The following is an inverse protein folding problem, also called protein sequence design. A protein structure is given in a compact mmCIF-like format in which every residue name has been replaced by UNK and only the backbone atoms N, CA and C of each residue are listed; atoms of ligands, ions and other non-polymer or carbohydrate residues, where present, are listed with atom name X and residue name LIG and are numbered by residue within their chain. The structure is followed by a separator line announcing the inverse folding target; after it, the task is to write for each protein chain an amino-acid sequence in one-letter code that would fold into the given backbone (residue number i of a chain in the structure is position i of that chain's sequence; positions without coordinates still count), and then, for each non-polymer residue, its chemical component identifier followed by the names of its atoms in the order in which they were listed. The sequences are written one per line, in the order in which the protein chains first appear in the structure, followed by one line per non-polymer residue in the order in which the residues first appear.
data_IF_455884980709
#
_entry.id   IF_455884980709
#
_cell.length_a   1.000
_cell.length_b   1.000
_cell.length_c   1.000
_cell.angle_alpha   90.00
_cell.angle_beta   90.00
_cell.angle_gamma   90.00
#
_symmetry.space_group_name_H-M   'P 1'
#
loop_
_entity.id
_entity.type
_entity.pdbx_description
1 polymer ?
#
# COMPACT_ATOMS: atom_id res chain seq x y z
N UNK A 1 -6.69 10.80 51.95
CA UNK A 1 -6.11 9.77 51.06
C UNK A 1 -4.98 8.91 51.45
N UNK A 2 -3.82 9.03 52.70
CA UNK A 2 -2.91 8.26 52.72
C UNK A 2 -3.37 7.17 53.45
N UNK A 3 -3.98 7.75 54.77
CA UNK A 3 -4.48 6.49 55.75
C UNK A 3 -5.41 5.95 54.72
N UNK A 4 -6.69 6.09 53.79
CA UNK A 4 -7.42 5.32 53.37
C UNK A 4 -6.95 4.10 52.06
N UNK A 5 -5.45 4.38 51.95
CA UNK A 5 -4.97 3.47 51.10
C UNK A 5 -4.38 2.49 51.75
N UNK A 6 -3.50 2.92 53.20
CA UNK A 6 -3.00 1.92 54.07
C UNK A 6 -4.16 0.80 54.07
N UNK A 7 -5.48 1.25 54.52
CA UNK A 7 -6.61 0.65 55.18
C UNK A 7 -7.05 -0.20 53.76
N UNK A 8 -6.99 0.32 53.08
CA UNK A 8 -7.22 -0.65 51.63
C UNK A 8 -6.44 -1.78 51.66
N UNK A 9 -4.90 -1.53 51.74
CA UNK A 9 -4.04 -2.12 51.27
C UNK A 9 -3.98 -3.61 52.60
N UNK A 10 -4.37 -3.01 53.55
CA UNK A 10 -4.31 -4.07 55.04
C UNK A 10 -5.73 -5.16 54.91
N UNK A 11 -6.88 -4.46 53.80
CA UNK A 11 -7.69 -5.36 53.63
C UNK A 11 -7.70 -6.68 52.83
N UNK A 12 -6.47 -6.10 51.68
CA UNK A 12 -6.18 -6.88 50.81
C UNK A 12 -5.45 -8.37 51.54
N UNK A 13 -4.83 -7.75 53.01
CA UNK A 13 -4.29 -8.99 53.12
C UNK A 13 -2.83 -9.19 52.43
N UNK A 14 -2.12 -8.19 51.92
CA UNK A 14 -0.98 -8.56 51.19
C UNK A 14 -0.07 -8.85 51.86
N UNK A 15 0.93 -9.36 51.47
CA UNK A 15 2.10 -10.23 52.32
C UNK A 15 3.23 -10.39 51.52
N UNK A 16 4.34 -10.22 52.50
CA UNK A 16 5.82 -10.60 52.19
C UNK A 16 6.15 -12.14 52.53
N UNK A 17 6.56 -12.95 51.72
CA UNK A 17 7.32 -14.00 52.32
C UNK A 17 8.39 -14.42 52.09
N UNK A 18 9.15 -15.36 53.44
CA UNK A 18 10.71 -15.91 53.10
C UNK A 18 10.63 -16.78 54.24
N UNK A 19 11.24 -17.96 52.96
CA UNK A 19 11.78 -18.96 53.75
C UNK A 19 12.67 -18.89 54.36
N UNK A 20 13.07 -19.18 55.77
CA UNK A 20 14.15 -19.22 56.62
C UNK A 20 14.31 -20.11 57.71
N UNK A 21 15.35 -20.18 58.42
CA UNK A 21 15.71 -21.13 59.55
C UNK A 21 16.07 -20.38 60.19
N UNK A 22 15.52 -20.83 61.62
CA UNK A 22 15.96 -19.60 63.22
C UNK A 22 17.42 -20.04 63.76
N UNK A 23 17.86 -21.63 63.28
CA UNK A 23 19.36 -22.08 63.46
C UNK A 23 19.72 -23.25 62.65
N UNK A 24 21.14 -23.73 62.18
CA UNK A 24 21.51 -24.92 62.20
C UNK A 24 20.10 -26.58 62.33
N UNK A 25 19.88 -26.33 63.35
CA UNK A 25 19.26 -27.47 63.32
C UNK A 25 17.45 -27.47 63.38
N UNK A 26 17.21 -26.36 63.12
CA UNK A 26 15.92 -25.67 62.80
C UNK A 26 15.62 -26.75 61.64
N UNK A 27 14.05 -27.05 61.38
CA UNK A 27 13.24 -27.00 60.38
C UNK A 27 13.16 -25.47 59.25
N UNK A 28 13.25 -26.21 58.16
CA UNK A 28 13.24 -24.74 56.78
C UNK A 28 11.22 -24.20 56.86
N UNK A 29 11.54 -23.40 57.79
CA UNK A 29 9.93 -22.47 57.97
C UNK A 29 9.65 -21.26 56.82
N UNK A 30 8.40 -21.46 56.63
CA UNK A 30 7.94 -20.41 55.63
C UNK A 30 7.31 -18.94 56.17
N UNK A 31 8.21 -17.95 56.52
CA UNK A 31 8.06 -17.11 57.61
C UNK A 31 6.74 -15.88 56.20
N UNK A 32 6.02 -14.94 57.01
CA UNK A 32 5.24 -14.13 56.40
C UNK A 32 4.66 -12.76 57.04
N UNK A 33 5.18 -12.09 56.71
CA UNK A 33 4.45 -10.23 57.48
C UNK A 33 3.70 -9.98 56.38
N UNK A 34 2.71 -9.00 56.96
CA UNK A 34 2.06 -7.87 56.10
C UNK A 34 2.70 -6.97 55.85
N UNK A 35 2.26 -6.52 54.10
CA UNK A 35 3.20 -5.13 53.66
C UNK A 35 3.22 -4.15 54.40
N UNK A 36 1.88 -3.86 54.82
CA UNK A 36 1.67 -2.39 56.02
C UNK A 36 1.50 -3.58 57.59
N UNK A 37 2.30 -3.88 58.08
CA UNK A 37 2.17 -4.47 59.65
C UNK A 37 1.93 -2.95 60.61
N UNK A 38 1.32 -3.40 61.38
CA UNK A 38 0.35 -2.36 62.53
C UNK A 38 1.29 -2.45 63.33
N UNK A 39 2.17 -2.95 63.89
CA UNK A 39 3.28 -3.43 64.54
C UNK A 39 4.43 -2.72 64.86
N UNK A 40 4.86 -2.44 63.22
CA UNK A 40 6.36 -2.32 62.69
C UNK A 40 5.90 -1.20 62.40
N UNK A 41 5.87 0.24 62.65
CA UNK A 41 6.30 1.31 62.33
C UNK A 41 7.33 1.60 61.44
N UNK A 42 8.49 1.11 61.46
CA UNK A 42 10.13 1.53 61.27
C UNK A 42 9.84 0.72 60.18
N UNK A 43 9.62 0.27 59.10
CA UNK A 43 9.27 -0.39 58.11
C UNK A 43 8.67 0.41 57.18
N UNK A 44 7.88 1.31 57.61
CA UNK A 44 6.57 1.64 56.73
C UNK A 44 7.24 2.51 55.53
N UNK A 45 8.00 2.99 55.71
CA UNK A 45 8.85 3.73 54.38
C UNK A 45 9.16 2.92 53.33
N UNK A 46 9.26 1.78 53.77
CA UNK A 46 9.93 0.36 52.22
C UNK A 46 8.61 -0.02 51.56
N UNK A 47 7.28 -0.32 52.60
CA UNK A 47 6.41 -0.40 52.01
C UNK A 47 5.31 0.30 51.26
N UNK A 48 5.94 1.55 51.32
CA UNK A 48 5.14 2.62 50.15
C UNK A 48 5.78 2.82 49.17
N UNK A 49 7.23 2.53 49.36
CA UNK A 49 8.27 1.81 47.86
C UNK A 49 7.44 0.94 46.95
N UNK A 50 7.05 -0.09 47.75
CA UNK A 50 6.49 -1.34 47.38
C UNK A 50 5.70 -1.10 46.88
N UNK A 51 4.62 -0.68 47.74
CA UNK A 51 3.55 0.06 46.86
C UNK A 51 3.42 0.56 45.72
N UNK A 52 4.31 1.75 45.34
CA UNK A 52 4.54 2.40 44.51
C UNK A 52 4.76 1.30 42.93
N UNK A 53 5.71 0.77 43.58
CA UNK A 53 6.11 -0.34 42.59
C UNK A 53 5.08 -1.12 41.78
N UNK A 54 4.27 -1.67 43.20
CA UNK A 54 3.06 -2.27 42.56
C UNK A 54 1.84 -1.79 41.66
N UNK A 55 1.67 -0.35 41.65
CA UNK A 55 0.99 0.75 41.58
C UNK A 55 1.71 0.80 39.71
N UNK A 56 2.94 1.10 39.57
CA UNK A 56 3.45 1.15 38.67
C UNK A 56 3.39 -0.04 37.34
N UNK A 57 2.84 -1.14 38.12
CA UNK A 57 3.51 -2.64 37.26
C UNK A 57 5.08 -3.10 37.72
N UNK A 58 5.51 -2.91 38.03
CA UNK A 58 6.86 -3.52 38.84
C UNK A 58 7.05 -4.39 39.59
N UNK A 59 5.64 -4.67 40.54
CA UNK A 59 5.26 -5.79 41.16
C UNK A 59 3.79 -6.26 40.64
N UNK A 60 3.28 -7.41 41.09
CA UNK A 60 2.23 -7.76 41.27
C UNK A 60 1.60 -7.97 42.02
N UNK A 61 0.08 -7.81 42.39
CA UNK A 61 -0.40 -9.12 43.78
C UNK A 61 -1.09 -9.95 43.12
N UNK A 62 -0.67 -11.15 43.83
CA UNK A 62 -1.33 -12.66 43.80
C UNK A 62 -1.93 -13.43 44.56
N UNK A 63 -3.28 -13.15 44.42
CA UNK A 63 -3.83 -14.65 44.87
C UNK A 63 -3.58 -15.76 45.03
N UNK A 64 -2.99 -16.51 45.82
CA UNK A 64 -2.90 -18.02 45.69
C UNK A 64 -4.14 -18.55 46.63
N UNK A 65 -5.20 -19.27 46.11
CA UNK A 65 -6.05 -19.81 47.21
C UNK A 65 -5.64 -21.20 46.50
N UNK A 66 -5.51 -22.07 47.81
CA UNK A 66 -5.41 -23.72 48.19
C UNK A 66 -7.12 -23.44 49.11
N UNK A 67 -7.23 -25.22 49.13
CA UNK A 67 -7.85 -26.09 50.00
C UNK A 67 -8.01 -25.36 51.50
N UNK A 68 -6.97 -25.23 51.98
CA UNK A 68 -6.47 -25.06 53.51
C UNK A 68 -5.99 -23.45 53.58
N UNK A 69 -5.46 -22.58 53.07
CA UNK A 69 -5.39 -21.31 53.40
C UNK A 69 -4.97 -20.56 51.79
N UNK A 70 -5.58 -19.76 51.90
CA UNK A 70 -5.32 -18.32 51.00
C UNK A 70 -4.23 -17.41 50.99
N UNK A 71 -3.12 -17.07 50.11
CA UNK A 71 -1.80 -16.46 49.98
C UNK A 71 -1.80 -15.31 49.67
N UNK A 72 -2.15 -14.16 50.03
CA UNK A 72 -2.08 -12.69 49.07
C UNK A 72 -0.97 -11.92 48.91
N UNK A 73 0.28 -12.53 47.88
CA UNK A 73 1.47 -12.34 47.89
C UNK A 73 1.88 -11.24 47.13
N UNK A 74 2.95 -10.39 47.36
CA UNK A 74 3.67 -9.44 46.51
C UNK A 74 5.04 -9.99 45.93
N UNK A 75 4.67 -9.58 44.68
CA UNK A 75 5.87 -10.76 43.30
C UNK A 75 7.19 -9.71 43.77
N UNK A 76 8.32 -10.51 43.57
CA UNK A 76 9.55 -9.73 43.57
C UNK A 76 9.32 -8.46 42.25
N UNK A 77 10.63 -7.64 42.82
CA UNK A 77 10.31 -6.45 40.95
C UNK A 77 10.89 -7.45 39.70
N UNK A 78 10.03 -7.24 38.93
CA UNK A 78 10.11 -7.52 37.54
C UNK A 78 10.10 -6.40 37.17
N UNK A 79 11.12 -5.92 36.52
CA UNK A 79 11.41 -4.45 35.40
C UNK A 79 10.86 -5.06 34.18
N UNK A 80 10.23 -4.20 33.14
CA UNK A 80 9.55 -4.39 31.94
C UNK A 80 10.53 -5.05 31.45
N UNK A 81 10.58 -6.69 30.90
CA UNK A 81 11.41 -6.99 30.14
C UNK A 81 11.36 -6.56 28.48
N UNK A 82 12.22 -5.91 28.23
CA UNK A 82 12.21 -5.28 26.68
C UNK A 82 12.76 -6.45 25.80
N UNK A 83 11.98 -7.35 25.73
CA UNK A 83 12.40 -8.24 24.52
C UNK A 83 12.40 -7.77 22.91
N UNK A 84 13.67 -8.50 22.51
CA UNK A 84 13.58 -7.81 20.92
C UNK A 84 12.41 -8.26 19.97
N UNK A 85 11.61 -7.90 19.53
CA UNK A 85 11.02 -8.42 18.53
C UNK A 85 11.73 -8.64 17.49
N UNK A 86 11.62 -10.52 17.19
CA UNK A 86 12.22 -11.24 16.08
C UNK A 86 12.51 -10.29 15.24
N UNK A 87 13.17 -9.82 14.17
CA UNK A 87 13.34 -9.35 13.04
C UNK A 87 12.51 -10.12 11.62
N UNK A 88 12.50 -10.96 12.20
CA UNK A 88 11.89 -12.28 10.84
C UNK A 88 10.07 -12.51 10.97
N UNK A 89 9.67 -11.86 12.08
CA UNK A 89 8.39 -11.55 12.41
C UNK A 89 7.88 -9.84 12.02
N UNK A 90 8.95 -9.73 11.43
CA UNK A 90 8.33 -7.70 11.20
C UNK A 90 7.79 -8.05 9.64
N UNK A 91 6.03 -7.65 9.40
CA UNK A 91 5.57 -7.28 8.36
C UNK A 91 6.56 -6.08 7.72
N UNK A 92 7.52 -5.60 8.09
CA UNK A 92 8.07 -4.12 7.81
C UNK A 92 8.54 -4.41 6.42
N UNK A 93 9.06 -5.48 5.87
CA UNK A 93 9.97 -6.09 5.13
C UNK A 93 8.59 -6.19 3.64
N UNK A 94 7.50 -6.51 3.14
CA UNK A 94 6.45 -6.21 2.55
C UNK A 94 6.03 -4.31 2.87
N UNK A 95 5.73 -3.92 3.58
CA UNK A 95 5.37 -2.44 3.88
C UNK A 95 6.65 -1.94 3.04
N UNK A 96 8.03 -1.86 3.47
CA UNK A 96 9.11 -1.23 3.05
C UNK A 96 9.28 -1.54 1.29
N UNK A 97 8.93 -2.58 0.65
CA UNK A 97 9.06 -3.35 -0.53
C UNK A 97 7.84 -2.29 -1.33
N UNK A 98 6.42 -2.36 -0.71
CA UNK A 98 5.59 -1.52 -0.99
C UNK A 98 5.82 -0.13 -1.45
N UNK A 99 6.15 0.37 -0.62
CA UNK A 99 6.71 1.50 -0.10
C UNK A 99 8.08 1.73 -1.92
N UNK A 100 8.44 0.95 -1.79
CA UNK A 100 9.92 1.16 -2.42
C UNK A 100 9.57 0.82 -4.08
N UNK A 101 8.39 0.34 -4.63
CA UNK A 101 7.71 0.23 -5.25
C UNK A 101 6.98 1.21 -5.76
N UNK A 102 6.14 1.85 -4.89
CA UNK A 102 5.43 3.10 -5.30
C UNK A 102 6.11 4.48 -5.50
N UNK A 103 7.42 4.42 -4.85
CA UNK A 103 8.48 5.62 -4.92
C UNK A 103 8.99 5.15 -6.26
N UNK A 104 9.36 4.08 -7.04
CA UNK A 104 10.07 3.68 -8.20
C UNK A 104 9.26 4.36 -9.43
N UNK A 105 7.72 3.73 -9.50
CA UNK A 105 6.67 4.46 -10.41
C UNK A 105 6.39 5.48 -10.37
N UNK A 106 6.40 6.25 -9.24
CA UNK A 106 6.23 7.58 -8.96
C UNK A 106 7.61 8.89 -9.38
N UNK A 107 8.53 7.58 -9.27
CA UNK A 107 9.48 8.40 -9.82
C UNK A 107 9.84 8.66 -11.74
N UNK A 108 9.73 7.16 -12.04
CA UNK A 108 9.44 7.17 -13.13
C UNK A 108 8.38 7.95 -14.17
N UNK A 109 7.30 7.90 -13.39
CA UNK A 109 6.21 8.99 -14.10
C UNK A 109 6.62 10.00 -14.22
N UNK A 110 7.44 11.37 -13.17
CA UNK A 110 7.87 12.18 -13.02
C UNK A 110 8.66 12.43 -14.23
N UNK A 111 10.26 11.18 -14.72
CA UNK A 111 10.85 11.38 -15.41
C UNK A 111 10.65 11.49 -16.83
N UNK A 112 8.99 10.58 -16.87
CA UNK A 112 8.90 10.14 -18.24
C UNK A 112 7.54 11.73 -18.13
N UNK A 113 6.96 12.52 -17.68
CA UNK A 113 6.32 13.70 -17.73
C UNK A 113 7.62 14.60 -18.36
N UNK A 114 8.63 14.95 -18.02
CA UNK A 114 9.80 15.77 -17.96
C UNK A 114 10.14 15.52 -19.12
N UNK A 115 10.43 14.11 -19.95
CA UNK A 115 10.86 13.76 -20.88
C UNK A 115 10.31 14.16 -22.05
N UNK A 116 9.14 14.07 -22.05
CA UNK A 116 7.81 14.45 -22.55
C UNK A 116 7.67 16.09 -22.82
N UNK A 117 7.42 16.68 -21.91
CA UNK A 117 8.09 17.94 -21.89
C UNK A 117 9.02 18.46 -22.68
N UNK A 118 9.99 17.84 -22.64
CA UNK A 118 11.21 18.21 -23.32
C UNK A 118 11.45 18.45 -24.88
N UNK A 119 9.89 16.78 -25.42
CA UNK A 119 10.20 16.27 -26.47
C UNK A 119 8.98 17.69 -27.55
N UNK A 120 8.40 18.01 -26.39
CA UNK A 120 6.58 19.13 -26.79
C UNK A 120 7.51 20.22 -27.16
N UNK A 121 8.73 20.74 -26.54
CA UNK A 121 10.00 21.74 -26.80
C UNK A 121 10.32 21.89 -27.80
N UNK A 122 11.21 20.56 -28.38
CA UNK A 122 11.63 20.32 -29.33
C UNK A 122 11.28 20.26 -30.52
N UNK A 123 10.01 19.90 -30.56
CA UNK A 123 8.88 19.48 -32.06
C UNK A 123 8.07 20.90 -32.12
N UNK A 124 8.77 21.87 -31.16
CA UNK A 124 8.32 23.42 -31.13
C UNK A 124 6.06 23.72 -30.97
N UNK A 125 6.07 22.79 -30.44
CA UNK A 125 4.38 21.98 -29.64
C UNK A 125 3.97 21.57 -30.95
N UNK A 126 4.33 21.18 -32.00
CA UNK A 126 3.63 20.30 -33.00
C UNK A 126 3.95 18.74 -32.47
N UNK A 127 2.70 18.86 -31.53
CA UNK A 127 2.35 17.22 -30.91
C UNK A 127 0.65 17.47 -30.86
N UNK A 128 0.25 16.14 -30.47
CA UNK A 128 -0.82 15.73 -30.92
C UNK A 128 -1.22 15.86 -29.11
N UNK A 129 -2.07 16.84 -28.52
CA UNK A 129 -2.33 17.15 -27.24
C UNK A 129 -2.49 15.94 -26.42
N UNK A 130 -3.78 15.76 -27.45
CA UNK A 130 -4.92 14.65 -26.90
C UNK A 130 -4.24 13.04 -26.05
N UNK A 131 -3.04 13.13 -27.17
CA UNK A 131 -2.33 11.77 -26.67
C UNK A 131 -1.37 11.31 -25.20
N UNK A 132 -1.41 13.43 -24.55
CA UNK A 132 -0.41 13.55 -23.65
C UNK A 132 -1.19 12.82 -22.62
N UNK A 133 -2.97 12.93 -22.64
CA UNK A 133 -3.82 12.53 -21.59
C UNK A 133 -3.73 11.12 -21.64
N UNK A 134 -2.98 9.95 -22.30
CA UNK A 134 -3.08 8.98 -22.32
C UNK A 134 -1.70 8.28 -21.73
N UNK A 135 -0.88 9.15 -21.34
CA UNK A 135 0.13 8.67 -20.13
C UNK A 135 0.41 7.77 -19.12
N UNK A 136 -0.75 8.32 -18.52
CA UNK A 136 -1.28 6.64 -17.77
C UNK A 136 -1.18 5.41 -18.30
N UNK A 137 -1.64 5.26 -19.27
CA UNK A 137 -2.22 4.05 -20.05
C UNK A 137 -1.67 3.41 -20.93
N UNK A 138 -0.53 4.34 -21.82
CA UNK A 138 0.29 3.66 -22.12
C UNK A 138 1.65 3.89 -21.75
N UNK A 139 1.94 5.42 -21.61
CA UNK A 139 3.19 5.69 -21.16
C UNK A 139 3.77 4.50 -20.04
N UNK A 140 3.32 4.72 -18.83
CA UNK A 140 3.36 3.94 -17.37
C UNK A 140 3.10 2.35 -18.09
N UNK A 141 2.51 1.68 -18.98
CA UNK A 141 2.40 0.50 -19.24
C UNK A 141 3.72 -0.03 -19.84
N UNK A 142 4.49 1.02 -20.44
CA UNK A 142 5.50 0.72 -21.75
C UNK A 142 6.89 0.94 -20.63
N UNK A 143 6.81 1.50 -19.76
CA UNK A 143 8.26 2.19 -19.26
C UNK A 143 8.70 1.53 -17.86
N UNK A 144 6.84 1.29 -16.97
CA UNK A 144 7.52 0.62 -15.52
C UNK A 144 7.00 -0.50 -15.77
N UNK A 145 6.26 -1.15 -16.50
CA UNK A 145 5.54 -2.95 -16.77
C UNK A 145 4.26 -2.84 -15.55
N UNK A 146 3.58 -3.55 -16.24
CA UNK A 146 2.44 -3.85 -15.62
C UNK A 146 2.32 -4.88 -14.17
N UNK A 147 3.39 -5.33 -14.07
CA UNK A 147 3.42 -6.15 -12.65
C UNK A 147 3.44 -4.66 -11.46
N UNK A 148 4.67 -3.85 -11.93
CA UNK A 148 4.62 -2.84 -10.86
C UNK A 148 3.28 -1.63 -10.69
N UNK A 149 2.87 -1.78 -12.12
CA UNK A 149 1.54 -1.13 -11.40
C UNK A 149 0.53 -1.98 -10.64
N UNK A 150 0.29 -3.00 -10.95
CA UNK A 150 -0.66 -4.08 -10.58
C UNK A 150 -0.39 -3.69 -8.87
N UNK A 151 1.61 -3.90 -8.37
CA UNK A 151 1.42 -3.88 -6.94
C UNK A 151 1.32 -2.54 -6.49
N UNK A 152 1.45 -1.08 -6.90
CA UNK A 152 1.60 -0.18 -6.66
C UNK A 152 -0.39 0.03 -6.64
N UNK A 153 -1.54 -0.15 -7.52
CA UNK A 153 -3.03 -0.59 -7.32
C UNK A 153 -3.14 -0.53 -6.23
N UNK A 154 -2.58 -2.42 -5.84
CA UNK A 154 -3.19 -3.24 -4.89
C UNK A 154 -2.44 -2.81 -3.72
N UNK A 155 -1.66 -1.51 -3.39
CA UNK A 155 -1.14 -1.09 -2.36
C UNK A 155 -1.95 0.06 -2.08
N UNK A 156 -2.75 0.41 -3.26
CA UNK A 156 -3.55 1.76 -2.49
C UNK A 156 -5.21 0.62 -2.13
N UNK A 157 -5.48 -0.39 -2.70
CA UNK A 157 -6.52 -0.74 -2.45
C UNK A 157 -6.15 -1.67 -0.92
N UNK A 158 -4.99 -1.39 -0.41
CA UNK A 158 -4.39 -1.98 0.91
C UNK A 158 -4.83 -1.07 1.64
N UNK A 159 -4.53 -0.02 1.71
CA UNK A 159 -4.72 1.26 2.11
C UNK A 159 -6.23 1.41 2.20
N UNK A 160 -6.95 2.05 1.11
CA UNK A 160 -8.38 1.94 1.57
C UNK A 160 -9.24 1.31 2.03
N UNK A 161 -8.62 -0.02 2.11
CA UNK A 161 -9.18 -1.59 3.03
C UNK A 161 -8.58 -1.32 4.56
N UNK A 162 -8.01 -0.69 4.84
CA UNK A 162 -7.41 -0.35 6.40
C UNK A 162 -7.58 0.55 7.18
N UNK A 163 -7.99 0.64 7.94
CA UNK A 163 -7.89 1.61 9.08
C UNK A 163 -6.66 2.36 9.76
N UNK A 164 -6.42 3.71 9.41
CA UNK A 164 -5.48 4.18 10.34
C UNK A 164 -5.36 3.80 11.66
N UNK A 165 -4.01 3.40 12.29
CA UNK A 165 -4.01 3.34 13.59
C UNK A 165 -2.45 3.63 13.74
N UNK A 166 -2.45 4.68 14.55
CA UNK A 166 -0.91 5.09 15.34
C UNK A 166 -0.51 4.63 16.86
N UNK A 167 0.63 4.09 16.95
CA UNK A 167 1.32 3.43 18.20
C UNK A 167 1.88 4.60 18.80
N UNK A 168 1.19 5.04 20.02
CA UNK A 168 1.63 5.80 20.59
C UNK A 168 2.19 5.27 21.87
N UNK A 169 3.62 6.42 22.65
CA UNK A 169 3.84 5.99 23.83
C UNK A 169 4.16 7.13 24.97
N UNK A 170 3.03 7.07 26.12
CA UNK A 170 3.06 8.21 26.83
C UNK A 170 4.44 8.36 28.17
N UNK A 171 5.57 7.42 27.69
CA UNK A 171 6.22 7.03 28.80
C UNK A 171 6.28 6.05 29.39
N UNK A 172 4.97 5.47 29.69
CA UNK A 172 4.46 4.65 30.97
C UNK A 172 3.66 3.26 30.28
N UNK A 173 2.61 3.96 29.47
CA UNK A 173 1.76 3.19 28.58
C UNK A 173 1.80 3.45 27.02
N UNK A 174 1.81 2.06 26.56
CA UNK A 174 1.65 2.37 24.70
C UNK A 174 0.34 1.98 24.34
N UNK A 175 -0.37 2.63 23.33
CA UNK A 175 -1.67 3.03 23.72
C UNK A 175 -2.07 3.08 21.80
N UNK A 176 -3.02 2.58 21.03
CA UNK A 176 -3.70 2.48 19.86
C UNK A 176 -4.47 4.15 19.83
N UNK A 177 -4.02 4.84 18.58
CA UNK A 177 -5.12 6.51 18.51
C UNK A 177 -4.97 6.44 16.88
N UNK A 178 -6.78 6.54 17.04
CA UNK A 178 -6.90 6.47 15.37
C UNK A 178 -6.61 7.72 14.77
N UNK A 179 -5.99 7.62 13.34
CA UNK A 179 -5.55 8.83 12.87
C UNK A 179 -6.66 8.76 11.79
N UNK A 180 -7.36 10.26 12.10
CA UNK A 180 -8.24 10.60 10.95
C UNK A 180 -7.63 10.98 9.76
N UNK A 181 -8.09 10.45 8.80
CA UNK A 181 -7.25 10.25 7.10
C UNK A 181 -7.83 11.64 6.56
N UNK A 182 -7.01 12.54 6.05
CA UNK A 182 -7.97 13.74 4.93
C UNK A 182 -8.91 13.10 4.11
N UNK A 183 -9.74 13.64 3.42
CA UNK A 183 -10.58 13.48 2.57
C UNK A 183 -9.83 13.20 1.27
N UNK A 184 -9.13 14.52 1.19
CA UNK A 184 -8.35 14.72 -0.41
C UNK A 184 -7.35 13.14 -0.38
N UNK A 185 -6.53 12.78 0.82
CA UNK A 185 -6.17 11.46 0.68
C UNK A 185 -6.48 10.22 0.31
N UNK A 186 -7.63 10.06 0.46
CA UNK A 186 -8.73 9.02 0.12
C UNK A 186 -9.10 8.96 -1.16
N UNK A 187 -9.26 10.63 -1.69
CA UNK A 187 -9.18 10.95 -3.37
C UNK A 187 -7.96 10.67 -4.20
N UNK A 188 -7.13 10.89 -3.41
CA UNK A 188 -5.75 10.37 -4.32
C UNK A 188 -5.38 9.32 -3.94
N UNK A 189 -6.13 8.21 -3.12
CA UNK A 189 -5.98 6.77 -2.80
C UNK A 189 -6.73 5.80 -4.25
N UNK A 190 -7.99 6.38 -4.03
CA UNK A 190 -8.42 5.99 -5.11
C UNK A 190 -8.22 6.35 -6.48
N UNK A 191 -7.78 7.27 -6.55
CA UNK A 191 -6.94 7.89 -8.34
C UNK A 191 -5.46 6.85 -8.47
N UNK A 192 -5.47 5.90 -7.16
CA UNK A 192 -4.33 4.98 -7.75
C UNK A 192 -5.11 3.64 -7.89
N UNK A 193 -6.47 3.73 -7.56
CA UNK A 193 -7.13 2.35 -7.91
C UNK A 193 -6.59 2.08 -9.32
N UNK A 194 -6.91 3.02 -10.02
CA UNK A 194 -7.12 3.58 -11.90
C UNK A 194 -6.01 3.00 -12.38
N UNK A 195 -4.84 2.77 -11.74
CA UNK A 195 -3.37 1.76 -12.41
C UNK A 195 -4.11 0.32 -12.79
N UNK A 196 -5.26 -0.20 -11.62
CA UNK A 196 -5.63 -1.61 -12.14
C UNK A 196 -6.56 -1.43 -13.07
N UNK A 197 -7.29 -0.96 -13.47
CA UNK A 197 -8.50 -0.36 -14.67
C UNK A 197 -7.45 -0.21 -15.82
N UNK A 198 -6.14 0.42 -15.62
CA UNK A 198 -5.69 0.79 -16.97
C UNK A 198 -4.70 -0.83 -17.40
N UNK A 199 -4.66 -1.59 -16.52
CA UNK A 199 -3.68 -2.98 -16.77
C UNK A 199 -5.11 -3.65 -17.33
N UNK A 200 -6.00 -3.55 -16.61
CA UNK A 200 -7.58 -4.95 -17.33
C UNK A 200 -7.67 -4.52 -18.77
N UNK A 201 -7.70 -2.79 -18.55
CA UNK A 201 -8.22 -2.54 -20.50
C UNK A 201 -7.03 -2.77 -21.31
N UNK A 202 -5.88 -2.75 -20.56
CA UNK A 202 -4.55 -3.39 -21.60
C UNK A 202 -4.41 -4.91 -21.73
N UNK A 203 -4.91 -5.53 -21.41
CA UNK A 203 -5.22 -7.11 -21.02
C UNK A 203 -6.05 -7.22 -22.16
N UNK A 204 -7.45 -6.65 -21.54
CA UNK A 204 -9.06 -6.59 -22.80
C UNK A 204 -8.59 -6.35 -23.83
N UNK A 205 -7.47 -5.87 -24.16
CA UNK A 205 -7.10 -5.06 -25.38
C UNK A 205 -7.06 -6.11 -26.78
N UNK A 206 -6.84 -7.29 -26.72
CA UNK A 206 -6.69 -8.79 -27.46
C UNK A 206 -8.08 -8.92 -28.03
N UNK A 207 -8.83 -8.57 -26.70
CA UNK A 207 -10.37 -9.19 -27.32
C UNK A 207 -11.03 -7.75 -27.68
N UNK A 208 -11.03 -6.61 -27.18
CA UNK A 208 -11.71 -4.99 -27.02
C UNK A 208 -10.93 -4.36 -28.41
N UNK A 209 -10.16 -4.44 -28.61
CA UNK A 209 -9.52 -3.58 -30.09
C UNK A 209 -10.08 -1.94 -29.85
N UNK A 210 -10.44 -1.78 -31.13
CA UNK A 210 -11.35 -0.43 -31.20
C UNK A 210 -12.10 -0.07 -30.45
N UNK A 211 -12.96 -1.11 -30.04
CA UNK A 211 -13.75 -0.48 -28.47
C UNK A 211 -12.88 0.02 -27.91
N UNK A 212 -12.00 -0.14 -27.12
CA UNK A 212 -11.07 0.37 -26.10
C UNK A 212 -11.09 1.92 -25.36
N UNK A 213 -11.08 2.59 -27.02
CA UNK A 213 -10.45 4.13 -27.43
C UNK A 213 -11.81 4.74 -26.70
N UNK A 214 -12.84 4.07 -26.73
CA UNK A 214 -14.39 4.87 -26.67
C UNK A 214 -14.86 4.58 -25.53
N UNK A 215 -14.43 3.61 -23.95
CA UNK A 215 -14.99 3.17 -23.28
C UNK A 215 -13.86 3.50 -22.08
N UNK A 216 -12.62 3.36 -22.37
CA UNK A 216 -11.69 3.49 -21.36
C UNK A 216 -11.85 4.14 -20.26
N UNK A 217 -11.78 5.76 -20.76
CA UNK A 217 -12.19 7.15 -20.40
C UNK A 217 -13.09 7.39 -19.23
N UNK A 218 -13.88 6.51 -19.99
CA UNK A 218 -15.58 6.55 -18.66
C UNK A 218 -15.57 5.30 -18.04
N UNK A 219 -14.79 4.88 -17.96
CA UNK A 219 -14.42 3.46 -17.56
C UNK A 219 -13.52 3.84 -16.17
N UNK A 220 -12.54 4.54 -16.53
CA UNK A 220 -11.45 5.19 -15.48
C UNK A 220 -12.38 5.89 -14.30
N UNK A 221 -12.94 6.96 -14.96
CA UNK A 221 -13.97 7.97 -14.39
C UNK A 221 -14.67 7.17 -13.26
N UNK A 222 -15.48 6.58 -14.15
CA UNK A 222 -16.75 5.98 -13.07
C UNK A 222 -15.90 4.86 -11.81
N UNK A 223 -14.87 4.09 -12.21
CA UNK A 223 -14.34 3.44 -10.99
C UNK A 223 -13.65 3.94 -10.25
N UNK A 224 -13.20 5.13 -10.47
CA UNK A 224 -12.56 6.37 -9.99
C UNK A 224 -13.53 6.96 -8.84
N UNK A 225 -14.77 7.64 -9.25
CA UNK A 225 -15.43 8.53 -8.83
C UNK A 225 -16.31 7.51 -7.78
N UNK A 226 -16.36 5.89 -8.27
CA UNK A 226 -17.16 5.24 -7.61
C UNK A 226 -16.37 4.52 -6.05
N UNK A 227 -14.90 4.26 -6.35
CA UNK A 227 -13.82 3.96 -4.79
C UNK A 227 -13.93 5.35 -4.23
N UNK A 228 -13.39 6.33 -4.83
CA UNK A 228 -13.71 7.51 -3.70
C UNK A 228 -14.70 7.64 -3.07
N UNK A 229 -15.90 8.10 -3.56
CA UNK A 229 -17.70 8.06 -3.02
C UNK A 229 -17.48 6.99 -2.20
N UNK A 230 -17.55 5.56 -2.55
CA UNK A 230 -17.17 4.31 -1.39
C UNK A 230 -16.48 4.57 -0.42
N UNK A 231 -15.12 5.25 -0.73
CA UNK A 231 -14.29 5.28 0.63
C UNK A 231 -14.56 6.44 1.49
N UNK A 232 -15.33 7.65 1.07
CA UNK A 232 -15.54 8.56 2.13
C UNK A 232 -16.70 8.53 2.61
N UNK A 233 -17.65 8.22 1.50
CA UNK A 233 -19.20 7.73 2.57
C UNK A 233 -19.15 6.56 3.43
N UNK A 234 -18.68 5.95 3.46
CA UNK A 234 -17.85 4.34 4.07
C UNK A 234 -16.55 4.58 4.84
N UNK A 235 -16.04 4.82 5.67
CA UNK A 235 -14.60 4.71 5.99
C UNK A 235 -14.77 3.64 6.58
N UNK A 236 -13.51 3.10 6.50
CA UNK A 236 -13.00 1.81 7.38
C UNK A 236 -12.82 1.75 8.84
N UNK A 237 -13.34 0.89 9.21
CA UNK A 237 -13.27 0.94 11.23
C UNK A 237 -12.74 -0.31 11.05
N UNK A 238 -11.70 -0.28 12.55
CA UNK A 238 -10.69 -1.36 13.18
C UNK A 238 -11.81 -1.34 14.37
N UNK A 239 -11.49 -3.07 14.69
CA UNK A 239 -12.38 -3.85 15.78
C UNK A 239 -11.04 -4.45 16.54
N UNK A 240 -10.98 -4.20 18.17
CA UNK A 240 -10.18 -4.52 18.66
C UNK A 240 -10.79 -5.36 19.57
N UNK A 241 -11.08 -6.43 19.95
CA UNK A 241 -11.40 -7.51 21.32
C UNK A 241 -9.89 -7.22 22.32
N UNK A 242 -9.98 -7.41 23.20
CA UNK A 242 -9.38 -7.52 24.70
C UNK A 242 -9.47 -8.92 25.10
N UNK A 243 -9.14 -10.02 24.78
CA UNK A 243 -9.51 -11.17 25.49
C UNK A 243 -8.09 -12.03 25.76
N UNK A 244 -7.85 -11.32 27.62
CA UNK A 244 -6.50 -12.13 27.77
C UNK A 244 -6.47 -13.44 28.41
N UNK A 245 -6.21 -14.41 27.52
CA UNK A 245 -6.48 -15.82 27.72
C UNK A 245 -4.71 -16.50 27.99
N UNK A 246 -4.27 -16.67 29.15
CA UNK A 246 -2.95 -17.43 29.34
C UNK A 246 -3.30 -19.14 29.67
N UNK A 247 -2.25 -19.77 28.44
CA UNK A 247 -2.61 -21.09 28.99
C UNK A 247 -0.59 -21.30 28.77
N UNK A 248 -0.72 -21.81 30.20
CA UNK A 248 0.63 -22.96 29.99
C UNK A 248 0.54 -24.01 29.78
N UNK A 249 1.22 -23.63 28.69
CA UNK A 249 1.52 -24.66 27.33
C UNK A 249 2.46 -25.83 27.67
N UNK A 250 3.64 -25.19 28.56
CA UNK A 250 5.16 -26.41 29.54
C UNK A 250 5.07 -25.62 30.87
N UNK A 251 5.16 -26.06 31.85
CA UNK A 251 5.00 -26.12 33.32
C UNK A 251 6.38 -26.09 33.10
N UNK A 252 6.58 -24.58 33.49
CA UNK A 252 7.99 -24.56 33.99
C UNK A 252 9.11 -23.79 32.53
N UNK A 253 8.39 -23.69 31.42
CA UNK A 253 8.68 -23.18 30.27
C UNK A 253 8.50 -21.97 29.25
N UNK A 254 7.06 -22.58 29.47
CA UNK A 254 6.59 -21.79 27.82
C UNK A 254 4.85 -21.45 28.54
N UNK A 255 4.63 -19.81 29.37
CA UNK A 255 3.35 -19.64 29.37
C UNK A 255 2.78 -18.62 27.88
N UNK A 256 1.72 -19.18 26.79
CA UNK A 256 1.12 -18.31 25.98
C UNK A 256 0.00 -17.74 25.85
N UNK A 257 0.10 -16.07 26.28
CA UNK A 257 -0.76 -15.32 26.49
C UNK A 257 -1.29 -15.13 25.29
N UNK A 258 -2.55 -15.11 24.72
CA UNK A 258 -3.25 -14.40 23.29
C UNK A 258 -4.07 -13.19 24.56
N UNK A 259 -3.40 -12.07 24.15
CA UNK A 259 -3.98 -10.85 25.03
C UNK A 259 -5.49 -9.99 23.85
N UNK A 260 -5.09 -10.59 23.01
CA UNK A 260 -6.41 -9.91 22.23
C UNK A 260 -6.37 -9.82 20.49
N UNK A 261 -7.36 -9.73 20.36
CA UNK A 261 -7.49 -9.50 18.63
C UNK A 261 -7.44 -8.52 17.76
N UNK A 262 -6.57 -7.25 17.15
CA UNK A 262 -6.65 -6.43 16.63
C UNK A 262 -6.62 -6.66 15.23
N UNK A 263 -8.48 -6.13 14.46
CA UNK A 263 -8.49 -6.27 13.31
C UNK A 263 -8.86 -4.88 12.58
N UNK A 264 -7.80 -4.50 11.44
CA UNK A 264 -7.11 -3.25 10.81
C UNK A 264 -7.75 -3.31 9.50
N UNK A 265 -8.24 -4.38 8.56
CA UNK A 265 -8.23 -4.24 7.28
C UNK A 265 -9.50 -5.03 7.26
N UNK A 266 -10.28 -4.98 6.11
CA UNK A 266 -12.06 -5.52 5.49
C UNK A 266 -11.54 -6.23 4.98
N UNK A 267 -11.11 -7.45 4.67
CA UNK A 267 -10.89 -8.37 3.49
C UNK A 267 -11.71 -8.24 2.30
N UNK A 268 -13.72 -8.44 2.52
CA UNK A 268 -14.40 -8.13 2.06
C UNK A 268 -14.40 -6.54 1.05
N UNK A 269 -13.98 -5.63 1.35
CA UNK A 269 -13.70 -4.49 0.94
C UNK A 269 -12.89 -4.03 -0.24
N UNK A 270 -11.74 -5.05 0.02
CA UNK A 270 -10.36 -5.41 -0.93
C UNK A 270 -10.73 -6.32 -1.73
N UNK A 271 -11.68 -7.32 -1.75
CA UNK A 271 -11.90 -7.77 -3.01
C UNK A 271 -13.27 -7.49 -3.82
N UNK A 272 -13.71 -6.36 -2.95
CA UNK A 272 -15.05 -5.86 -3.50
C UNK A 272 -14.55 -4.63 -4.28
N UNK A 273 -13.61 -4.31 -3.80
CA UNK A 273 -13.07 -2.94 -4.88
C UNK A 273 -12.11 -3.58 -6.39
N UNK A 274 -11.41 -4.73 -6.10
CA UNK A 274 -11.15 -5.70 -7.51
C UNK A 274 -12.03 -5.62 -8.33
N UNK A 275 -13.13 -6.63 -7.96
CA UNK A 275 -14.50 -7.19 -8.29
C UNK A 275 -15.13 -5.74 -8.98
N UNK A 276 -15.14 -4.54 -8.30
CA UNK A 276 -15.87 -3.47 -8.82
C UNK A 276 -15.14 -3.37 -9.98
N UNK A 277 -13.62 -3.35 -10.19
CA UNK A 277 -13.03 -2.56 -11.15
C UNK A 277 -13.22 -3.92 -12.70
N UNK A 278 -13.35 -4.67 -12.24
CA UNK A 278 -13.55 -5.99 -13.02
C UNK A 278 -14.89 -5.58 -13.53
N UNK A 279 -15.98 -5.62 -12.91
CA UNK A 279 -17.46 -5.73 -13.26
C UNK A 279 -17.29 -4.26 -14.26
N UNK A 280 -17.20 -3.14 -13.52
CA UNK A 280 -17.29 -2.27 -14.15
C UNK A 280 -16.38 -1.90 -15.42
N UNK A 281 -15.85 -2.94 -16.15
CA UNK A 281 -14.97 -2.38 -17.34
C UNK A 281 -15.51 -4.10 -18.07
N UNK A 282 -16.28 -4.71 -17.71
CA UNK A 282 -16.89 -5.59 -18.64
C UNK A 282 -18.20 -5.21 -18.89
N UNK A 283 -18.99 -4.35 -17.54
CA UNK A 283 -19.89 -3.67 -18.11
C UNK A 283 -20.16 -2.69 -19.10
N UNK A 284 -18.90 -1.68 -19.11
CA UNK A 284 -18.60 -0.20 -19.96
C UNK A 284 -18.22 -1.11 -21.76
N UNK A 285 -17.41 -2.37 -21.60
CA UNK A 285 -17.16 -2.86 -23.04
C UNK A 285 -18.66 -3.21 -23.61
N UNK A 286 -19.64 -3.89 -22.68
CA UNK A 286 -20.88 -4.87 -23.22
C UNK A 286 -21.56 -3.26 -23.40
N UNK A 287 -21.60 -2.13 -23.03
CA UNK A 287 -22.52 -1.12 -23.55
C UNK A 287 -22.19 -0.37 -24.57
N UNK A 288 -20.39 -0.35 -24.65
CA UNK A 288 -19.84 0.36 -25.87
C UNK A 288 -20.09 -1.02 -27.04
N UNK A 289 -20.30 -1.86 -26.86
CA UNK A 289 -20.57 -2.83 -27.79
C UNK A 289 -21.64 -3.16 -28.15
N UNK A 290 -23.19 -2.65 -26.98
CA UNK A 290 -24.10 -2.75 -27.92
C UNK A 290 -24.90 -1.29 -28.35
N UNK A 291 -24.34 0.25 -27.87
CA UNK A 291 -24.51 1.24 -28.02
C UNK A 291 -24.05 2.04 -29.05
N UNK A 292 -22.69 1.29 -29.70
CA UNK A 292 -22.13 2.15 -30.93
C UNK A 292 -22.06 1.16 -32.02
N UNK A 293 -21.83 2.06 -32.92
CA UNK A 293 -21.66 0.63 -34.08
C UNK A 293 -20.58 0.14 -34.04
N UNK A 294 -20.20 -0.77 -35.01
CA UNK A 294 -18.84 -1.36 -35.02
C UNK A 294 -17.49 -0.34 -35.93
N UNK A 295 -16.72 0.24 -34.92
CA UNK A 295 -16.00 0.86 -35.05
C UNK A 295 -14.63 0.74 -36.22
N UNK A 296 -14.47 1.38 -37.20
CA UNK A 296 -14.05 0.86 -38.37
C UNK A 296 -12.07 0.32 -37.94
N UNK A 297 -11.84 -0.49 -38.11
CA UNK A 297 -10.53 -1.07 -38.52
C UNK A 297 -9.61 -0.33 -38.39
N UNK A 298 -8.48 0.13 -37.46
CA UNK A 298 -7.18 0.52 -37.54
C UNK A 298 -6.12 1.03 -38.89
N UNK A 299 -6.28 1.29 -39.88
CA UNK A 299 -4.62 0.54 -40.46
C UNK A 299 -3.62 0.52 -39.94
N UNK A 300 -3.14 1.25 -38.84
CA UNK A 300 -1.91 1.37 -38.17
C UNK A 300 -1.73 -0.27 -37.91
N UNK A 301 -0.74 -0.77 -38.85
CA UNK A 301 -0.17 -2.24 -38.85
C UNK A 301 1.57 -1.78 -38.94
N UNK A 302 2.31 -1.87 -37.52
CA UNK A 302 4.08 -1.52 -37.14
C UNK A 302 3.72 -2.06 -36.24
N UNK A 303 5.60 -3.12 -36.15
CA UNK A 303 5.77 -4.04 -35.65
C UNK A 303 6.59 -2.49 -34.10
N UNK A 304 6.98 -1.46 -34.49
CA UNK A 304 7.39 -0.67 -33.39
C UNK A 304 6.15 -0.04 -32.46
N UNK A 305 4.78 -0.54 -32.89
CA UNK A 305 3.86 0.39 -32.14
C UNK A 305 3.38 -0.75 -30.88
N UNK A 306 3.70 -0.35 -29.75
CA UNK A 306 2.57 -0.67 -28.48
C UNK A 306 1.28 -0.96 -28.80
N UNK A 307 0.33 -2.49 -28.31
CA UNK A 307 -0.87 -2.49 -28.71
C UNK A 307 -1.68 -1.37 -28.42
N UNK A 308 -1.19 -0.64 -27.20
CA UNK A 308 -2.34 0.46 -26.60
C UNK A 308 -2.20 1.58 -27.48
N UNK A 309 -0.71 2.35 -28.03
CA UNK A 309 -0.67 3.28 -28.62
C UNK A 309 -1.65 2.48 -30.14
N UNK A 310 -1.48 1.74 -30.41
CA UNK A 310 -1.77 1.34 -31.84
C UNK A 310 -4.31 1.56 -31.74
N UNK A 311 -4.22 1.53 -31.02
CA UNK A 311 -5.71 1.75 -30.80
C UNK A 311 -6.23 2.46 -29.71
N UNK A 312 -4.97 3.37 -28.85
CA UNK A 312 -5.75 4.59 -27.65
C UNK A 312 -5.23 5.63 -28.93
N UNK A 313 -4.03 5.76 -29.38
CA UNK A 313 -3.58 6.86 -30.04
C UNK A 313 -4.11 7.42 -31.11
N UNK A 314 -4.68 9.22 -31.05
CA UNK A 314 -5.22 10.08 -31.87
C UNK A 314 -4.43 9.51 -32.79
N UNK A 315 -4.55 9.13 -33.91
CA UNK A 315 -3.30 8.93 -35.50
C UNK A 315 -4.62 9.67 -36.56
N UNK A 316 -5.40 10.12 -36.84
CA UNK A 316 -6.41 10.38 -38.22
C UNK A 316 -5.69 11.35 -38.53
N UNK A 317 -5.16 12.05 -38.17
CA UNK A 317 -4.38 13.65 -38.67
C UNK A 317 -3.09 13.61 -38.77
N UNK A 318 -2.15 12.28 -38.97
CA UNK A 318 -0.94 12.00 -38.85
C UNK A 318 -0.79 10.71 -39.53
N UNK A 319 -1.41 10.25 -40.28
CA UNK A 319 -1.40 9.46 -41.42
C UNK A 319 -1.71 10.09 -42.84
N UNK A 320 -0.08 9.74 -43.67
CA UNK A 320 0.16 10.27 -44.63
C UNK A 320 0.49 8.96 -46.11
N UNK A 321 -0.29 8.47 -46.24
CA UNK A 321 -0.41 7.39 -47.69
C UNK A 321 -0.16 6.21 -46.71
N UNK A 322 1.22 5.08 -46.94
CA UNK A 322 1.27 4.12 -46.52
C UNK A 322 2.02 4.80 -44.63
N UNK A 323 2.81 5.67 -44.84
CA UNK A 323 3.41 6.43 -43.74
C UNK A 323 2.62 6.75 -42.41
N UNK A 324 3.12 6.29 -41.23
CA UNK A 324 2.43 7.02 -39.98
C UNK A 324 3.42 8.21 -39.26
N UNK A 325 3.40 9.28 -39.51
CA UNK A 325 4.27 10.49 -38.98
C UNK A 325 3.35 10.44 -37.17
N UNK A 326 4.33 9.56 -36.55
CA UNK A 326 4.26 9.53 -34.78
C UNK A 326 4.91 11.18 -34.41
N UNK A 327 4.47 11.76 -33.85
CA UNK A 327 4.73 12.82 -32.93
C UNK A 327 5.94 12.15 -31.77
N UNK A 328 7.04 13.33 -31.77
CA UNK A 328 8.19 13.24 -31.01
C UNK A 328 7.87 12.47 -29.61
N UNK A 329 6.64 12.70 -28.86
CA UNK A 329 6.29 13.04 -27.63
C UNK A 329 5.38 11.70 -27.37
N UNK A 330 4.39 11.32 -28.47
CA UNK A 330 3.67 10.04 -28.74
C UNK A 330 5.04 9.10 -29.14
N UNK A 331 6.20 9.00 -29.66
CA UNK A 331 7.14 8.39 -29.55
C UNK A 331 7.54 7.80 -28.61
N UNK A 332 7.78 8.90 -27.58
CA UNK A 332 8.65 8.67 -26.31
C UNK A 332 7.16 7.90 -25.08
N UNK A 333 6.47 8.44 -25.63
CA UNK A 333 5.08 7.57 -24.72
C UNK A 333 5.17 5.77 -24.72
N UNK A 334 4.82 5.77 -26.46
CA UNK A 334 5.00 4.73 -27.14
C UNK A 334 6.80 3.69 -27.33
N UNK A 335 8.21 4.45 -26.13
CA UNK A 335 9.05 4.05 -25.51
C UNK A 335 10.10 3.59 -26.58
N UNK A 336 9.74 5.05 -28.08
CA UNK A 336 11.08 5.07 -28.73
C UNK A 336 11.21 6.75 -28.21
N UNK A 337 12.82 6.63 -28.39
CA UNK A 337 13.29 7.36 -27.49
C UNK A 337 14.10 8.05 -29.36
N UNK A 338 13.75 9.70 -29.60
CA UNK A 338 13.99 9.90 -30.68
C UNK A 338 15.29 11.04 -30.44
N UNK A 339 16.41 11.43 -31.52
CA UNK A 339 17.68 12.02 -31.55
C UNK A 339 17.66 12.36 -33.33
N UNK A 340 17.01 13.27 -33.36
CA UNK A 340 17.36 14.09 -34.96
C UNK A 340 19.30 14.64 -35.35
N UNK A 341 19.60 14.48 -36.13
CA UNK A 341 20.55 14.91 -36.00
C UNK A 341 20.83 15.19 -38.01
N UNK A 342 20.52 16.30 -38.29
CA UNK A 342 20.45 16.86 -39.75
C UNK A 342 19.20 16.00 -40.32
N UNK A 343 19.79 14.92 -41.28
CA UNK A 343 18.50 14.84 -42.15
C UNK A 343 18.41 13.41 -41.67
N UNK A 344 18.71 12.99 -40.64
CA UNK A 344 18.30 11.39 -40.14
C UNK A 344 18.29 11.59 -38.58
N UNK A 345 16.71 10.60 -38.49
CA UNK A 345 16.13 11.02 -37.02
C UNK A 345 16.74 9.24 -36.72
N UNK A 346 17.35 9.24 -35.49
CA UNK A 346 17.79 7.78 -34.86
C UNK A 346 16.15 7.97 -34.04
N UNK A 347 16.32 6.51 -33.88
CA UNK A 347 15.31 6.11 -32.60
C UNK A 347 16.00 5.28 -31.57
N UNK A 348 15.32 4.88 -30.56
CA UNK A 348 16.16 3.59 -29.18
C UNK A 348 14.40 2.94 -29.07
N UNK A 349 13.93 2.02 -29.14
CA UNK A 349 12.75 1.46 -29.18
C UNK A 349 13.19 0.63 -27.98
N UNK A 350 12.96 1.28 -26.43
CA UNK A 350 13.11 0.57 -25.32
C UNK A 350 12.46 -1.00 -25.03
N UNK A 351 11.51 -1.04 -25.55
CA UNK A 351 10.83 -2.35 -25.61
C UNK A 351 11.56 -3.32 -26.03
N UNK A 352 12.03 -3.27 -27.38
CA UNK A 352 12.76 -4.63 -28.62
C UNK A 352 14.55 -4.02 -27.87
N UNK A 353 14.77 -2.86 -27.08
CA UNK A 353 16.04 -2.83 -27.29
C UNK A 353 16.97 -2.89 -28.60
N UNK A 354 16.37 -2.14 -29.54
CA UNK A 354 16.51 -2.19 -31.04
C UNK A 354 16.65 -0.50 -31.16
N UNK A 355 17.86 0.03 -32.17
CA UNK A 355 17.70 0.74 -32.88
C UNK A 355 17.47 0.82 -34.13
N UNK A 356 17.02 1.94 -34.46
CA UNK A 356 16.36 2.21 -35.97
C UNK A 356 17.21 3.37 -36.32
N UNK A 357 17.00 3.38 -37.49
CA UNK A 357 17.68 4.90 -38.05
C UNK A 357 16.54 4.97 -39.42
N UNK A 358 16.07 6.34 -39.89
CA UNK A 358 15.47 6.72 -40.69
C UNK A 358 15.56 8.22 -41.45
N UNK A 359 15.54 8.28 -42.74
CA UNK A 359 16.20 8.94 -43.79
C UNK A 359 15.18 9.70 -43.68
N UNK A 360 15.14 11.27 -43.24
CA UNK A 360 13.84 11.87 -43.44
C UNK A 360 13.84 12.91 -45.27
N UNK A 361 14.86 12.21 -45.47
CA UNK A 361 14.83 12.79 -47.21
C UNK A 361 14.31 12.36 -47.79
N UNK A 362 13.69 10.85 -47.69
CA UNK A 362 12.71 10.05 -48.15
C UNK A 362 11.57 10.37 -48.50
N UNK A 363 11.57 11.19 -46.91
CA UNK A 363 10.04 11.45 -46.87
C UNK A 363 9.87 12.90 -47.10
N UNK A 364 8.12 12.88 -48.00
CA UNK A 364 7.68 13.75 -48.13
C UNK A 364 6.85 14.55 -47.32
N UNK A 365 6.46 14.84 -46.24
CA UNK A 365 5.35 15.12 -45.29
C UNK A 365 4.61 16.01 -45.58
N UNK A 366 3.23 16.27 -45.77
CA UNK A 366 2.21 16.75 -46.39
C UNK A 366 1.74 17.84 -44.93
N UNK A 367 2.37 17.87 -43.89
CA UNK A 367 2.30 18.81 -43.33
C UNK A 367 3.85 19.31 -42.29
N UNK A 368 3.55 20.59 -41.56
CA UNK A 368 4.82 21.26 -41.19
C UNK A 368 4.92 20.58 -39.88
N UNK A 369 3.72 20.43 -39.54
CA UNK A 369 3.98 19.18 -37.87
C UNK A 369 4.70 17.46 -37.58
N UNK A 370 4.55 17.20 -39.26
CA UNK A 370 4.78 15.99 -39.74
C UNK A 370 6.46 16.12 -40.39
N UNK A 371 7.23 17.02 -40.32
CA UNK A 371 8.18 16.90 -40.42
C UNK A 371 9.35 16.97 -39.18
N UNK A 372 8.91 17.24 -37.43
CA UNK A 372 9.23 17.06 -36.79
C UNK A 372 9.05 15.31 -35.72
N UNK A 373 8.15 15.25 -36.68
CA UNK A 373 7.65 13.07 -36.27
C UNK A 373 8.64 12.80 -36.37
N UNK A 374 8.34 11.09 -36.57
CA UNK A 374 8.59 9.66 -36.33
C UNK A 374 8.18 9.17 -37.56
N UNK A 375 8.79 9.20 -39.10
CA UNK A 375 8.23 8.63 -40.09
C UNK A 375 8.11 6.64 -39.74
N UNK A 376 7.03 6.14 -39.43
CA UNK A 376 7.01 4.66 -39.33
C UNK A 376 5.93 3.92 -40.39
N UNK A 377 6.84 3.36 -41.60
CA UNK A 377 6.19 2.61 -42.32
C UNK A 377 5.05 1.74 -41.77
N UNK A 378 3.80 1.80 -42.81
CA UNK A 378 2.68 0.32 -42.50
C UNK A 378 2.85 -0.81 -43.04
N UNK A 379 2.61 -1.79 -42.49
CA UNK A 379 2.58 -2.63 -43.77
C UNK A 379 1.61 -3.22 -43.46
N UNK A 380 1.40 -3.31 -45.25
CA UNK A 380 0.60 -4.37 -45.85
C UNK A 380 0.14 -5.63 -45.59
N UNK A 381 0.73 -7.01 -45.04
CA UNK A 381 0.60 -8.42 -44.03
C UNK A 381 1.16 -8.37 -43.13
N UNK A 382 0.16 -9.25 -42.50
CA UNK A 382 0.69 -10.04 -41.14
C UNK A 382 1.55 -10.99 -41.59
N UNK A 383 2.92 -11.03 -41.86
CA UNK A 383 3.91 -12.32 -41.97
C UNK A 383 3.62 -12.95 -40.36
N UNK A 384 3.10 -14.49 -41.00
CA UNK A 384 2.56 -14.80 -39.90
C UNK A 384 3.90 -16.25 -39.81
#
# INVERSE_FOLDING_TARGET
MVAQAIDAVVALNVEFVQYGVLDEASPLTLYRSLVFNPSDESFKFFSWVFLVDWVVGYREVVSFEGDVENITLLTEYQPFVKDHVSMVQFPVNLASYLRTVVLYVTSTMIFLAVLLLVYIALSHGHVDVMNLFKLQRVGAIVWVGRPLLFVRSLTAIGVLSTASLELHFSGYITFFTSAQVPWYMTILAANEITWLVAIVNDMALVLTQEYTAHYATGNTMLVWLFTATLSIAIPTSHAMVVDKQCQVAAMDSLVVCTSGHLAIGQPLRLVGMVGAVLTCNALCYFAARHVMDKPESTPLKSVFLYAGAKYMFSTADWIDGHIYYMDRMSAAMNGILTIRRGTVMYGLDIKLWRTLHVNLADTSPHTTAAHFALPLHMSNRYSG
#
